data_IF_847926729269
#
_entry.id   IF_847926729269
#
_cell.length_a   1.000
_cell.length_b   1.000
_cell.length_c   1.000
_cell.angle_alpha   90.00
_cell.angle_beta   90.00
_cell.angle_gamma   90.00
#
_symmetry.space_group_name_H-M   'P 1'
#
loop_
_entity.id
_entity.type
_entity.pdbx_description
1 polymer ?
#
# COMPACT_ATOMS: atom_id res chain seq x y z
N UNK A 1 -10.42 -1.95 -19.22
CA UNK A 1 -10.92 -2.80 -19.04
C UNK A 1 -10.97 -3.41 -17.50
N UNK A 2 -11.74 -2.11 -16.69
CA UNK A 2 -11.52 -2.59 -15.02
C UNK A 2 -13.30 -2.21 -14.72
N UNK A 3 -14.04 -2.97 -14.64
CA UNK A 3 -15.69 -3.01 -13.52
C UNK A 3 -15.18 -4.93 -13.19
N UNK A 4 -15.00 -4.72 -11.83
CA UNK A 4 -15.71 -5.72 -11.25
C UNK A 4 -16.26 -5.49 -9.98
N UNK A 5 -17.30 -5.27 -9.88
CA UNK A 5 -17.75 -5.06 -8.10
C UNK A 5 -18.32 -6.28 -8.15
N UNK A 6 -17.80 -7.72 -8.07
CA UNK A 6 -18.42 -8.91 -8.12
C UNK A 6 -17.54 -9.30 -6.77
N UNK A 7 -15.82 -9.19 -6.42
CA UNK A 7 -15.18 -9.68 -5.46
C UNK A 7 -15.18 -8.79 -4.41
N UNK A 8 -15.64 -7.78 -4.14
CA UNK A 8 -15.78 -7.10 -2.94
C UNK A 8 -16.85 -6.17 -2.93
N UNK A 9 -17.11 -6.08 -1.32
CA UNK A 9 -18.42 -5.09 -0.98
C UNK A 9 -18.06 -3.67 -1.64
N UNK A 10 -19.20 -2.57 -1.90
CA UNK A 10 -18.88 -1.58 -2.45
C UNK A 10 -18.03 -0.53 -1.55
N UNK A 11 -16.50 -0.01 -2.15
CA UNK A 11 -16.24 0.89 -1.42
C UNK A 11 -14.92 0.36 -1.21
N UNK A 12 -14.76 -1.48 -1.75
CA UNK A 12 -13.43 -1.95 -1.55
C UNK A 12 -13.21 -2.24 -2.75
N UNK A 13 -11.41 -2.71 -2.80
CA UNK A 13 -10.96 -3.02 -4.13
C UNK A 13 -10.21 -4.42 -3.70
N UNK A 14 -10.47 -5.50 -4.48
CA UNK A 14 -9.46 -6.61 -4.30
C UNK A 14 -8.20 -6.61 -4.68
N UNK A 15 -7.67 -6.99 -3.74
CA UNK A 15 -6.17 -7.34 -4.01
C UNK A 15 -5.70 -9.02 -4.05
N UNK A 16 -4.75 -8.97 -4.89
CA UNK A 16 -3.94 -10.62 -5.09
C UNK A 16 -3.57 -10.72 -3.67
N UNK A 17 -3.50 -11.90 -3.08
CA UNK A 17 -2.80 -12.14 -1.85
C UNK A 17 -1.40 -12.96 -2.74
N UNK A 18 -0.13 -12.38 -2.52
CA UNK A 18 0.77 -12.88 -2.60
C UNK A 18 1.22 -14.23 -1.42
N UNK A 19 0.99 -15.39 -1.82
CA UNK A 19 1.66 -16.52 -1.18
C UNK A 19 3.05 -16.34 -1.01
N UNK A 20 3.69 -17.14 0.07
CA UNK A 20 5.52 -17.61 -0.15
C UNK A 20 6.18 -17.68 -1.42
N UNK A 21 5.54 -18.36 -2.28
CA UNK A 21 5.70 -18.77 -3.44
C UNK A 21 5.86 -17.95 -5.03
N UNK A 22 5.56 -16.34 -4.66
CA UNK A 22 5.29 -15.39 -5.48
C UNK A 22 3.35 -15.72 -6.30
N UNK A 23 3.42 -14.60 -6.98
CA UNK A 23 2.24 -15.03 -7.90
C UNK A 23 2.55 -15.71 -8.86
N UNK A 24 2.18 -17.52 -8.89
CA UNK A 24 2.34 -18.17 -9.64
C UNK A 24 1.33 -18.11 -11.03
N UNK A 25 1.71 -17.51 -11.87
CA UNK A 25 0.94 -17.23 -13.16
C UNK A 25 0.99 -18.25 -13.87
N UNK A 26 -0.78 -18.57 -13.44
CA UNK A 26 -0.93 -20.20 -13.90
C UNK A 26 -2.11 -20.72 -13.01
N UNK A 27 -1.68 -20.45 -11.67
CA UNK A 27 -2.90 -20.89 -10.36
C UNK A 27 -4.16 -20.15 -10.55
N UNK A 28 -5.08 -21.51 -10.83
CA UNK A 28 -6.51 -21.00 -10.90
C UNK A 28 -7.34 -20.63 -9.96
N UNK A 29 -6.78 -20.61 -8.62
CA UNK A 29 -7.08 -20.17 -7.17
C UNK A 29 -6.30 -18.59 -7.01
N UNK A 30 -6.48 -17.63 -7.64
CA UNK A 30 -5.69 -16.23 -6.95
C UNK A 30 -6.47 -15.92 -5.85
N UNK A 31 -6.09 -16.04 -4.99
CA UNK A 31 -6.77 -15.79 -3.63
C UNK A 31 -6.96 -14.23 -3.11
N UNK A 32 -7.87 -13.43 -2.83
CA UNK A 32 -7.98 -12.38 -3.07
C UNK A 32 -8.16 -11.39 -1.74
N UNK A 33 -7.63 -10.42 -1.47
CA UNK A 33 -8.54 -9.51 -0.20
C UNK A 33 -9.05 -8.36 -0.58
N UNK A 34 -9.84 -8.14 0.41
CA UNK A 34 -10.82 -6.73 -0.05
C UNK A 34 -10.69 -5.54 0.96
N UNK A 35 -9.64 -4.76 0.61
CA UNK A 35 -9.17 -3.54 1.20
C UNK A 35 -9.48 -2.22 0.58
N UNK A 36 -9.61 -1.09 1.88
CA UNK A 36 -9.69 0.36 1.32
C UNK A 36 -8.69 1.04 0.61
N UNK A 37 -8.50 1.15 -0.55
CA UNK A 37 -7.32 2.12 -0.57
C UNK A 37 -7.13 3.32 -0.59
N UNK A 38 -8.50 3.57 0.00
CA UNK A 38 -8.35 5.18 0.72
C UNK A 38 -7.94 5.70 2.15
N UNK A 39 -7.75 4.24 2.63
CA UNK A 39 -7.11 4.49 4.26
C UNK A 39 -6.59 3.38 4.70
N UNK A 40 -6.40 2.15 3.93
CA UNK A 40 -5.54 1.56 4.54
C UNK A 40 -4.35 1.70 4.07
N UNK A 41 -3.53 1.27 5.51
CA UNK A 41 -1.87 1.87 5.33
C UNK A 41 -0.98 0.90 4.13
N UNK A 42 -1.20 -0.08 4.42
CA UNK A 42 -0.65 -1.03 3.81
C UNK A 42 -0.85 -1.86 2.22
N UNK A 43 -2.08 -0.80 1.48
CA UNK A 43 -2.50 -0.94 0.24
C UNK A 43 -2.64 0.21 0.13
N UNK A 44 -2.23 1.32 0.56
CA UNK A 44 -2.70 2.91 -0.13
C UNK A 44 -2.53 3.03 -1.14
N UNK A 45 -3.74 3.60 -1.96
CA UNK A 45 -3.84 4.04 -3.53
C UNK A 45 -3.56 2.88 -4.19
N UNK A 46 -3.31 1.71 -3.43
CA UNK A 46 -3.22 0.55 -5.04
C UNK A 46 -2.88 -1.18 -3.94
N UNK A 47 -2.70 -2.04 -4.68
CA UNK A 47 -1.87 -3.17 -3.72
C UNK A 47 -0.51 -3.06 -3.58
N UNK A 48 0.31 -3.59 -2.41
CA UNK A 48 0.99 -4.09 -1.95
C UNK A 48 2.07 -4.98 -2.91
N UNK A 49 1.56 -6.05 -3.16
CA UNK A 49 1.32 -7.26 -4.02
C UNK A 49 2.39 -6.92 -5.09
N UNK A 50 1.54 -5.94 -5.55
CA UNK A 50 1.95 -5.03 -7.09
C UNK A 50 3.60 -3.95 -7.12
N UNK A 51 3.48 -2.93 -6.02
CA UNK A 51 4.49 -2.54 -5.81
C UNK A 51 4.41 -1.91 -4.29
N UNK A 52 5.31 -2.72 -3.29
CA UNK A 52 5.42 -2.54 -1.88
C UNK A 52 5.73 -1.30 -1.10
N UNK A 53 6.73 -0.57 -1.94
CA UNK A 53 7.43 0.52 -1.98
C UNK A 53 6.61 1.77 -1.74
N UNK A 54 5.41 1.66 -3.09
CA UNK A 54 4.79 2.75 -3.32
C UNK A 54 3.14 2.87 -2.63
N UNK A 55 3.05 1.59 -2.15
CA UNK A 55 1.61 1.10 -1.54
C UNK A 55 1.28 1.00 -0.28
N UNK A 56 2.74 0.39 -0.07
CA UNK A 56 2.96 0.40 1.75
C UNK A 56 3.31 1.03 2.30
N UNK A 57 2.36 1.65 2.81
CA UNK A 57 2.88 3.30 3.70
C UNK A 57 4.21 2.85 4.94
N UNK A 58 4.26 2.29 5.15
CA UNK A 58 5.26 1.63 6.00
C UNK A 58 6.59 0.59 5.96
N UNK A 59 6.59 1.19 3.91
CA UNK A 59 7.59 0.60 3.33
C UNK A 59 9.15 1.92 3.82
N UNK A 60 9.08 2.72 4.55
CA UNK A 60 9.69 3.56 4.52
C UNK A 60 10.32 2.92 6.04
N UNK A 61 11.47 2.55 6.62
CA UNK A 61 11.97 1.97 7.63
C UNK A 61 12.10 3.54 8.55
N UNK A 62 12.49 4.69 7.69
CA UNK A 62 12.85 5.41 8.75
C UNK A 62 11.46 6.49 9.49
N UNK A 63 10.49 6.65 8.61
CA UNK A 63 9.28 6.98 8.82
C UNK A 63 8.26 6.21 10.37
N UNK A 64 8.45 7.47 11.51
CA UNK A 64 7.65 6.64 13.01
C UNK A 64 6.50 7.22 12.81
N UNK A 65 5.67 7.36 11.78
CA UNK A 65 4.72 7.80 11.72
C UNK A 65 4.20 8.34 10.09
N UNK A 66 2.84 7.30 9.69
CA UNK A 66 2.83 7.78 8.66
C UNK A 66 0.93 7.39 8.41
N UNK A 67 0.40 7.98 7.36
CA UNK A 67 -1.12 8.07 7.38
C UNK A 67 -1.47 7.47 5.98
N UNK A 68 -2.41 6.90 5.46
CA UNK A 68 -2.72 6.82 4.26
C UNK A 68 -4.04 7.92 4.10
N UNK A 69 -3.69 8.95 3.20
CA UNK A 69 -5.27 10.28 3.15
C UNK A 69 -5.42 10.51 1.54
N UNK A 70 -6.52 9.62 1.59
CA UNK A 70 -7.43 9.66 0.08
C UNK A 70 -6.37 9.03 -1.47
N UNK A 71 -5.91 7.75 -0.49
CA UNK A 71 -5.28 6.86 -1.11
C UNK A 71 -3.81 7.33 -1.62
N UNK A 72 -3.36 8.04 -1.00
CA UNK A 72 -1.48 8.52 -1.04
C UNK A 72 -1.07 8.48 0.58
N UNK A 73 -0.01 8.04 -0.01
CA UNK A 73 0.76 7.01 1.80
C UNK A 73 1.36 9.05 2.12
N UNK A 74 1.32 9.25 3.70
CA UNK A 74 2.09 10.91 3.95
C UNK A 74 2.28 10.28 4.91
N UNK A 75 3.89 10.63 5.42
CA UNK A 75 4.58 10.36 6.25
C UNK A 75 4.63 11.70 7.21
N UNK A 76 4.26 11.71 8.17
CA UNK A 76 3.70 12.84 9.56
C UNK A 76 4.93 13.20 10.17
N UNK A 77 5.74 11.97 10.59
CA UNK A 77 7.17 12.40 11.43
C UNK A 77 8.34 11.11 11.21
N UNK A 78 9.71 12.05 11.23
CA UNK A 78 10.49 10.96 10.96
C UNK A 78 11.40 10.21 12.18
N UNK A 79 12.38 9.34 11.95
CA UNK A 79 13.06 9.25 13.05
C UNK A 79 13.84 10.09 13.44
N UNK A 80 14.71 10.41 14.60
CA UNK A 80 15.48 11.36 14.99
C UNK A 80 16.45 11.16 14.36
N UNK A 81 17.12 12.44 13.30
CA UNK A 81 18.19 12.40 13.01
C UNK A 81 17.81 12.61 11.26
N UNK A 82 16.45 12.56 11.42
CA UNK A 82 15.92 12.70 10.15
C UNK A 82 15.17 13.64 9.24
N UNK A 83 14.36 13.84 8.49
CA UNK A 83 13.92 14.99 8.07
C UNK A 83 12.91 14.61 6.97
N UNK A 84 11.77 15.37 6.99
CA UNK A 84 10.46 14.60 6.07
C UNK A 84 11.11 15.84 4.27
N UNK A 85 11.13 14.83 3.32
CA UNK A 85 11.74 15.77 2.48
C UNK A 85 10.71 16.28 1.52
N UNK A 86 10.29 17.51 1.31
CA UNK A 86 9.08 18.42 0.92
C UNK A 86 8.66 17.82 -0.57
N UNK A 87 7.13 17.01 0.01
CA UNK A 87 6.83 16.78 -1.25
C UNK A 87 6.99 15.28 -1.69
N UNK A 88 7.84 14.20 -0.51
CA UNK A 88 8.10 12.67 -0.90
C UNK A 88 7.29 11.97 0.37
N UNK A 89 6.93 11.14 0.64
CA UNK A 89 6.91 10.30 1.37
C UNK A 89 8.15 9.83 2.28
N UNK A 90 9.13 10.64 2.06
CA UNK A 90 10.34 9.44 2.11
C UNK A 90 10.98 10.34 3.39
N UNK A 91 11.99 9.77 4.63
CA UNK A 91 12.35 10.87 5.57
C UNK A 91 14.16 10.48 4.99
N UNK A 92 14.66 11.51 4.91
CA UNK A 92 16.22 11.57 4.61
C UNK A 92 17.07 12.46 5.51
N UNK A 93 18.08 11.70 5.97
CA UNK A 93 18.98 12.32 6.93
C UNK A 93 19.59 13.59 6.51
N UNK A 94 19.33 14.17 7.47
CA UNK A 94 19.27 15.83 7.76
C UNK A 94 21.25 16.12 7.91
#
# INVERSE_FOLDING_TARGET
MFPSPEFCPAGLSACPIQNQFGLLSGDENVEYECVDFMTDLDHCGGCSSQDFDRFNCRADPLALSVACVSGRCVTTSCQPGYTLQSGEQLCTPT
#
